data_IF_897974994350
#
_entry.id   IF_897974994350
#
_cell.length_a   1.000
_cell.length_b   1.000
_cell.length_c   1.000
_cell.angle_alpha   90.00
_cell.angle_beta   90.00
_cell.angle_gamma   90.00
#
_symmetry.space_group_name_H-M   'P 1'
#
loop_
_entity.id
_entity.type
_entity.pdbx_description
1 polymer ?
#
# COMPACT_ATOMS: atom_id res chain seq x y z
N UNK A 1 -6.94 18.86 9.64
CA UNK A 1 -7.09 17.32 8.68
C UNK A 1 -6.43 16.39 9.64
N UNK A 2 -6.86 15.99 10.22
CA UNK A 2 -6.90 14.88 11.29
C UNK A 2 -5.76 13.74 10.80
N UNK A 3 -4.56 13.21 11.24
CA UNK A 3 -3.88 11.94 10.44
C UNK A 3 -3.97 10.64 11.29
N UNK A 4 -3.60 9.80 11.09
CA UNK A 4 -3.18 8.49 11.81
C UNK A 4 -1.89 8.28 10.95
N UNK A 5 -0.81 7.34 11.32
CA UNK A 5 0.18 6.41 10.25
C UNK A 5 0.52 5.20 11.07
N UNK A 6 0.21 4.45 9.65
CA UNK A 6 0.54 2.67 10.07
C UNK A 6 1.67 2.74 9.71
N UNK A 7 2.13 1.32 10.44
CA UNK A 7 3.30 0.44 9.60
C UNK A 7 2.81 -0.24 8.69
N UNK A 8 3.47 -0.60 7.44
CA UNK A 8 2.59 -1.31 6.39
C UNK A 8 3.33 -2.34 6.20
N UNK A 9 3.42 -3.42 6.50
CA UNK A 9 4.68 -4.23 5.71
C UNK A 9 4.32 -4.61 4.81
N UNK A 10 4.99 -5.00 3.27
CA UNK A 10 5.31 -5.63 2.45
C UNK A 10 6.33 -6.55 2.24
N UNK A 11 5.86 -7.18 0.97
CA UNK A 11 7.01 -8.50 0.70
C UNK A 11 7.25 -8.33 -0.80
N UNK A 12 8.01 -7.67 -1.00
CA UNK A 12 8.58 -7.75 -2.67
C UNK A 12 10.24 -7.83 -2.71
N UNK A 13 9.97 -9.18 -4.47
CA UNK A 13 11.74 -9.33 -4.83
C UNK A 13 12.12 -10.63 -2.93
N UNK A 14 11.33 -11.33 -2.60
CA UNK A 14 11.32 -12.38 -1.41
C UNK A 14 12.04 -11.00 -0.14
N UNK A 15 11.53 -10.01 -0.13
CA UNK A 15 12.30 -9.14 0.88
C UNK A 15 11.22 -8.57 1.83
N UNK A 16 11.20 -8.74 3.06
CA UNK A 16 10.70 -7.76 3.94
C UNK A 16 10.49 -6.12 4.42
N UNK A 17 9.97 -5.21 4.22
CA UNK A 17 10.22 -4.11 4.00
C UNK A 17 8.51 -3.71 4.58
N UNK A 18 9.14 -2.19 5.58
CA UNK A 18 8.28 -1.69 5.72
C UNK A 18 7.82 -0.27 5.55
N UNK A 19 6.95 0.29 5.01
CA UNK A 19 6.70 1.78 4.57
C UNK A 19 5.68 2.61 5.56
N UNK A 20 5.11 3.71 5.59
CA UNK A 20 4.40 4.17 6.79
C UNK A 20 2.94 4.77 5.60
N UNK A 21 2.04 4.04 5.98
CA UNK A 21 0.55 4.51 5.41
C UNK A 21 0.11 5.90 6.12
N UNK A 22 -0.99 6.46 5.24
CA UNK A 22 -1.51 7.72 6.58
C UNK A 22 -3.22 7.23 6.05
N UNK A 23 -3.87 7.27 7.55
CA UNK A 23 -5.14 7.22 7.09
C UNK A 23 -5.71 8.56 7.55
N UNK A 24 -6.70 9.29 6.77
CA UNK A 24 -7.40 10.37 7.18
C UNK A 24 -8.56 10.90 7.39
N UNK A 25 -8.62 11.18 9.09
CA UNK A 25 -9.87 11.08 9.80
C UNK A 25 -10.98 12.02 9.39
N UNK A 26 -10.41 13.15 8.95
CA UNK A 26 -11.82 13.87 8.31
C UNK A 26 -12.08 14.31 6.90
N UNK A 27 -12.21 12.95 6.52
CA UNK A 27 -12.33 13.07 4.49
C UNK A 27 -13.43 13.33 4.40
N UNK A 28 -13.33 13.60 2.74
CA UNK A 28 -15.10 13.36 2.00
C UNK A 28 -14.83 12.49 0.93
N UNK A 29 -16.10 11.20 1.61
CA UNK A 29 -16.26 10.56 0.88
C UNK A 29 -15.65 10.08 -0.22
N UNK A 30 -14.49 9.23 -0.46
CA UNK A 30 -14.26 8.62 -1.53
C UNK A 30 -12.67 8.95 -1.79
N UNK A 31 -12.27 10.23 -1.30
CA UNK A 31 -10.36 10.34 -1.64
C UNK A 31 -9.79 9.17 -0.96
N UNK A 32 -8.51 8.81 -1.84
CA UNK A 32 -7.41 7.74 -1.18
C UNK A 32 -6.92 8.15 -0.50
N UNK A 33 -6.48 7.49 0.40
CA UNK A 33 -5.53 7.13 1.49
C UNK A 33 -3.99 7.85 1.07
N UNK A 34 -3.23 8.54 2.02
CA UNK A 34 -1.87 8.66 1.22
C UNK A 34 -0.63 8.03 2.20
N UNK A 35 0.36 7.93 1.19
CA UNK A 35 1.68 7.12 1.84
C UNK A 35 2.80 8.77 2.29
N UNK A 36 3.32 8.12 3.53
CA UNK A 36 4.32 9.46 3.53
C UNK A 36 5.63 9.66 2.80
N UNK A 37 6.06 11.00 2.03
CA UNK A 37 6.76 10.41 1.15
C UNK A 37 7.80 11.28 2.13
N UNK A 38 9.10 11.62 1.69
CA UNK A 38 10.28 12.31 1.95
C UNK A 38 10.32 13.62 1.17
N UNK A 39 11.03 14.43 1.95
CA UNK A 39 11.52 15.76 1.32
C UNK A 39 11.84 15.77 -0.74
N UNK A 40 12.01 14.26 -1.05
CA UNK A 40 12.60 14.38 -2.20
C UNK A 40 11.34 14.25 -3.13
N UNK A 41 10.39 13.35 -2.55
CA UNK A 41 8.63 13.13 -2.97
C UNK A 41 9.69 11.61 -3.32
N UNK A 42 10.47 11.01 -2.56
CA UNK A 42 10.18 9.42 -2.69
C UNK A 42 9.56 8.91 -1.58
N UNK A 43 9.03 7.19 -1.70
CA UNK A 43 8.65 6.40 -0.52
C UNK A 43 9.35 5.96 0.58
N UNK A 44 10.20 6.42 1.58
CA UNK A 44 10.88 5.41 2.29
C UNK A 44 10.36 4.53 2.77
N UNK A 45 11.43 3.75 2.86
CA UNK A 45 10.86 2.17 3.05
C UNK A 45 12.06 1.55 4.43
N UNK A 46 11.90 0.48 5.05
CA UNK A 46 12.63 0.14 6.46
C UNK A 46 12.76 -1.06 6.28
N UNK A 47 13.57 -1.83 6.76
CA UNK A 47 13.84 -2.70 7.42
C UNK A 47 13.38 -3.78 7.90
N UNK A 48 13.10 -2.66 9.69
CA UNK A 48 12.35 -3.58 10.30
C UNK A 48 11.38 -2.14 10.74
N UNK A 49 10.33 -2.49 12.24
CA UNK A 49 9.55 -1.70 12.14
C UNK A 49 10.44 -0.71 13.40
N UNK A 50 11.51 -0.59 13.80
CA UNK A 50 12.18 -0.10 14.61
C UNK A 50 13.07 0.75 13.76
N UNK A 51 13.62 0.90 12.37
CA UNK A 51 14.31 2.11 11.65
C UNK A 51 12.97 2.34 11.32
N UNK A 52 11.69 1.79 10.93
CA UNK A 52 10.50 2.77 10.80
C UNK A 52 10.24 3.85 11.95
N UNK A 53 10.37 3.27 13.27
CA UNK A 53 9.77 4.03 14.53
C UNK A 53 11.11 5.32 14.95
N UNK A 54 12.12 4.85 14.32
CA UNK A 54 13.26 6.00 14.74
C UNK A 54 12.99 6.96 13.75
N UNK A 55 12.50 6.43 12.59
CA UNK A 55 12.45 7.63 11.35
C UNK A 55 11.22 8.73 11.48
N UNK A 56 10.17 7.34 11.90
CA UNK A 56 8.87 8.50 12.39
C UNK A 56 8.88 9.35 13.52
N UNK A 57 9.98 9.24 14.91
CA UNK A 57 10.32 10.12 15.59
C UNK A 57 11.05 11.08 15.07
N UNK A 58 12.04 10.98 14.30
CA UNK A 58 12.95 12.20 13.67
C UNK A 58 11.84 12.98 12.94
N UNK A 59 10.62 12.64 12.60
CA UNK A 59 9.90 13.23 11.97
C UNK A 59 8.26 13.35 12.48
N UNK A 60 8.41 13.48 13.72
CA UNK A 60 7.58 13.81 14.77
C UNK A 60 6.36 13.43 14.33
N UNK A 61 5.94 11.79 13.77
CA UNK A 61 4.99 11.64 12.63
C UNK A 61 4.83 10.01 14.36
N UNK A 62 3.45 10.26 14.81
CA UNK A 62 2.99 9.18 15.97
C UNK A 62 2.56 8.18 15.18
N UNK A 63 3.23 6.42 15.16
CA UNK A 63 2.58 5.75 14.32
C UNK A 63 2.02 4.79 15.39
N UNK A 64 0.80 4.37 15.05
CA UNK A 64 -0.27 3.76 15.65
C UNK A 64 0.31 2.35 16.13
N UNK A 65 -0.31 1.86 17.40
CA UNK A 65 -0.14 0.47 18.22
C UNK A 65 -1.02 -0.24 17.41
N UNK A 66 -0.84 -0.79 15.87
CA UNK A 66 -1.16 -2.11 15.33
C UNK A 66 -0.26 -2.99 15.02
N UNK A 67 -0.68 -4.24 14.62
CA UNK A 67 0.26 -5.24 13.79
C UNK A 67 0.28 -4.91 12.29
N UNK A 68 1.25 -4.78 11.45
CA UNK A 68 1.01 -4.73 10.02
C UNK A 68 0.65 -5.67 9.56
N UNK A 69 -0.12 -5.78 8.77
CA UNK A 69 -0.26 -7.04 7.55
C UNK A 69 -0.24 -6.85 6.78
N UNK A 70 0.67 -8.40 6.30
CA UNK A 70 1.70 -8.39 5.28
C UNK A 70 0.82 -7.83 3.89
N UNK A 71 1.25 -7.01 3.06
CA UNK A 71 0.98 -6.72 1.70
C UNK A 71 2.01 -7.63 0.55
N UNK A 72 1.34 -8.93 0.21
CA UNK A 72 2.51 -9.82 -0.23
C UNK A 72 2.36 -9.54 -1.95
N UNK A 73 3.39 -8.51 -2.47
CA UNK A 73 3.29 -8.23 -3.83
C UNK A 73 4.19 -9.08 -4.58
N UNK A 74 4.60 -10.13 -3.90
CA UNK A 74 5.79 -11.27 -4.65
C UNK A 74 4.40 -11.93 -5.04
N UNK A 75 3.55 -12.25 -4.09
CA UNK A 75 2.21 -13.28 -4.82
C UNK A 75 1.59 -12.64 -6.18
N UNK A 76 1.25 -11.29 -6.42
CA UNK A 76 0.59 -10.60 -7.46
C UNK A 76 2.32 -10.54 -8.58
N UNK A 77 3.09 -10.37 -7.87
CA UNK A 77 4.31 -10.25 -9.41
C UNK A 77 4.45 -11.67 -9.78
N UNK A 78 4.02 -12.33 -9.26
CA UNK A 78 4.10 -14.01 -10.06
C UNK A 78 3.13 -14.37 -10.47
N UNK A 79 1.84 -14.11 -10.63
CA UNK A 79 0.70 -14.19 -11.25
C UNK A 79 0.72 -13.16 -12.16
N UNK A 80 1.46 -12.19 -12.45
CA UNK A 80 1.94 -11.71 -13.47
C UNK A 80 2.99 -11.71 -14.68
N UNK A 81 3.54 -12.65 -14.14
CA UNK A 81 4.33 -13.73 -15.22
C UNK A 81 3.33 -14.44 -15.82
N UNK A 82 2.77 -14.95 -15.38
CA UNK A 82 1.68 -16.13 -16.09
C UNK A 82 0.33 -15.51 -16.10
N UNK A 83 -0.64 -14.67 -16.15
CA UNK A 83 -1.96 -14.74 -15.54
C UNK A 83 -2.54 -15.59 -15.93
N UNK A 84 -3.68 -15.90 -15.11
CA UNK A 84 -4.77 -16.90 -15.51
C UNK A 84 -6.14 -16.09 -15.47
N UNK A 85 -7.13 -17.56 -14.72
CA UNK A 85 -8.24 -16.87 -14.66
C UNK A 85 -8.40 -16.74 -13.36
N UNK A 86 -7.59 -17.12 -12.43
CA UNK A 86 -7.92 -17.30 -11.02
C UNK A 86 -6.68 -16.64 -10.01
N UNK A 87 -6.82 -14.76 -10.23
CA UNK A 87 -6.64 -13.46 -9.38
C UNK A 87 -6.17 -13.73 -7.78
N UNK A 88 -5.72 -14.01 -6.98
CA UNK A 88 -5.82 -14.05 -5.76
C UNK A 88 -6.46 -12.50 -5.46
N UNK A 89 -7.59 -12.72 -4.75
CA UNK A 89 -8.57 -11.62 -4.71
C UNK A 89 -7.81 -10.52 -3.76
N UNK A 90 -7.27 -11.16 -2.52
CA UNK A 90 -6.93 -9.97 -1.62
C UNK A 90 -5.29 -9.59 -2.17
N UNK A 91 -4.86 -10.15 -2.46
CA UNK A 91 -3.24 -9.83 -2.67
C UNK A 91 -3.33 -9.04 -4.16
N UNK A 92 -4.17 -9.34 -5.01
CA UNK A 92 -4.72 -7.97 -6.01
C UNK A 92 -5.20 -6.80 -5.89
N UNK A 93 -6.23 -6.87 -4.70
CA UNK A 93 -6.90 -5.44 -4.15
C UNK A 93 -5.91 -4.91 -3.10
N UNK A 94 -5.34 -5.46 -2.46
CA UNK A 94 -4.76 -4.94 -1.43
C UNK A 94 -3.18 -4.43 -2.27
N UNK A 95 -2.91 -4.76 -3.53
CA UNK A 95 -1.75 -4.02 -4.20
C UNK A 95 -2.22 -2.88 -4.68
N UNK A 96 -3.76 -3.06 -5.75
CA UNK A 96 -3.62 -1.65 -5.92
C UNK A 96 -4.35 -1.00 -5.43
N UNK A 97 -4.53 -0.97 -4.06
CA UNK A 97 -5.10 -0.26 -2.66
C UNK A 97 -3.81 0.64 -2.51
N UNK A 98 -2.69 -0.20 -2.18
CA UNK A 98 -1.76 0.87 -2.46
C UNK A 98 -1.12 1.29 -3.37
N UNK A 99 -1.33 0.74 -4.74
CA UNK A 99 -1.06 1.77 -6.07
C UNK A 99 -1.68 2.98 -6.35
N UNK A 100 -3.21 3.00 -6.09
CA UNK A 100 -3.66 4.13 -5.82
C UNK A 100 -3.27 4.99 -4.74
N UNK A 101 -3.02 4.80 -3.46
CA UNK A 101 -2.58 6.03 -2.92
C UNK A 101 -1.37 6.33 -2.86
N UNK A 102 -0.51 5.25 -4.04
CA UNK A 102 1.14 5.92 -4.17
C UNK A 102 0.75 6.99 -5.15
N UNK A 103 -0.16 6.58 -5.85
CA UNK A 103 -0.40 7.23 -7.23
C UNK A 103 -1.00 8.73 -6.94
N UNK A 104 -1.57 8.82 -5.71
CA UNK A 104 -2.40 10.11 -5.06
C UNK A 104 -1.52 10.90 -4.49
N UNK A 105 -0.50 9.73 -3.66
CA UNK A 105 0.33 11.00 -2.74
C UNK A 105 1.18 11.66 -3.59
N UNK A 106 1.41 10.45 -4.80
CA UNK A 106 2.77 11.68 -6.19
C UNK A 106 2.43 12.71 -6.86
N UNK A 107 1.13 12.47 -6.69
CA UNK A 107 0.02 13.44 -7.98
C UNK A 107 0.33 12.92 -9.22
N UNK A 108 0.69 11.81 -9.20
CA UNK A 108 0.37 10.85 -10.80
C UNK A 108 -1.05 10.29 -11.38
N UNK A 109 -0.77 10.25 -12.30
CA UNK A 109 -2.18 9.21 -12.89
C UNK A 109 -1.55 7.67 -12.86
N UNK A 110 -2.62 7.06 -11.88
CA UNK A 110 -3.11 5.55 -12.45
C UNK A 110 -3.87 5.18 -13.06
N UNK A 111 -4.11 3.87 -14.19
CA UNK A 111 -5.17 3.72 -14.53
C UNK A 111 -5.77 2.97 -13.78
N UNK A 112 -5.58 2.38 -12.34
CA UNK A 112 -6.77 1.64 -11.52
C UNK A 112 -7.65 2.63 -11.19
N UNK A 113 -7.21 4.23 -11.30
CA UNK A 113 -8.11 5.23 -10.41
C UNK A 113 -9.04 5.64 -11.64
N UNK A 114 -8.74 5.29 -13.16
CA UNK A 114 -9.87 6.36 -14.18
C UNK A 114 -10.99 5.07 -14.09
N UNK A 115 -11.98 5.62 -13.65
CA UNK A 115 -13.38 5.31 -13.46
C UNK A 115 -14.20 4.52 -15.13
N UNK A 116 -14.51 3.59 -14.92
CA UNK A 116 -15.18 2.86 -16.41
C UNK A 116 -15.67 1.38 -15.72
N UNK A 117 -16.79 1.51 -16.64
CA UNK A 117 -17.37 0.13 -16.30
C UNK A 117 -16.77 -1.35 -15.99
N UNK A 118 -15.81 -1.20 -16.98
CA UNK A 118 -14.71 -2.76 -16.95
C UNK A 118 -13.88 -2.27 -15.58
N UNK A 119 -13.27 -1.60 -15.37
CA UNK A 119 -12.13 -0.64 -14.16
C UNK A 119 -12.75 -1.25 -12.76
N UNK A 120 -14.56 -0.84 -12.70
CA UNK A 120 -15.05 -0.85 -11.25
C UNK A 120 -15.79 -2.29 -10.98
N UNK A 121 -15.88 -2.75 -12.32
CA UNK A 121 -16.54 -4.85 -12.19
C UNK A 121 -15.23 -5.44 -12.18
N UNK A 122 -14.19 -4.95 -12.03
CA UNK A 122 -12.88 -5.75 -11.50
C UNK A 122 -12.79 -5.41 -9.98
N UNK A 123 -12.44 -4.23 -10.08
CA UNK A 123 -12.24 -4.00 -8.48
C UNK A 123 -13.51 -4.55 -7.69
N UNK A 124 -14.62 -4.65 -8.03
CA UNK A 124 -15.87 -5.13 -6.75
C UNK A 124 -15.69 -6.68 -7.15
N UNK A 125 -14.90 -7.49 -7.93
CA UNK A 125 -14.97 -8.40 -8.25
C UNK A 125 -13.69 -9.00 -6.76
N UNK A 126 -12.29 -8.23 -6.92
CA UNK A 126 -11.62 -8.57 -6.23
C UNK A 126 -12.14 -7.99 -4.40
N UNK A 127 -13.18 -7.05 -4.40
CA UNK A 127 -13.30 -6.95 -3.22
C UNK A 127 -14.16 -7.62 -2.35
N UNK A 128 -15.26 -8.08 -3.60
CA UNK A 128 -16.54 -8.91 -2.75
C UNK A 128 -15.29 -10.30 -3.07
N UNK A 129 -14.41 -10.73 -3.55
CA UNK A 129 -13.70 -12.08 -3.64
C UNK A 129 -13.13 -12.32 -2.55
N UNK A 130 -12.90 -11.56 -1.70
CA UNK A 130 -12.26 -11.71 -0.54
C UNK A 130 -12.82 -12.13 0.39
N UNK A 131 -14.22 -11.92 0.44
CA UNK A 131 -15.36 -12.58 1.03
C UNK A 131 -15.45 -12.30 2.56
N UNK A 132 -14.52 -11.70 2.95
CA UNK A 132 -14.57 -10.61 4.32
C UNK A 132 -16.05 -10.51 5.53
N UNK A 133 -16.41 -10.65 4.45
CA UNK A 133 -18.12 -10.35 4.99
C UNK A 133 -19.09 -11.90 5.54
N UNK A 134 -18.40 -12.90 4.49
CA UNK A 134 -19.17 -14.04 4.77
C UNK A 134 -19.50 -14.48 6.09
N UNK A 135 -21.02 -14.22 6.12
CA UNK A 135 -21.30 -14.60 7.21
C UNK A 135 -21.49 -13.46 8.45
N UNK A 136 -21.41 -12.05 8.22
CA UNK A 136 -21.56 -11.17 9.03
C UNK A 136 -23.27 -10.79 8.28
N UNK A 137 -23.90 -10.43 9.88
CA UNK A 137 -25.62 -10.59 10.02
C UNK A 137 -26.09 -8.96 9.01
N UNK A 138 -25.03 -7.77 8.79
CA UNK A 138 -25.34 -6.58 8.37
C UNK A 138 -25.04 -6.33 7.24
N UNK A 139 -23.52 -6.72 6.89
CA UNK A 139 -22.77 -6.50 5.69
C UNK A 139 -22.98 -7.78 4.94
N UNK A 140 -22.89 -8.87 5.46
CA UNK A 140 -22.85 -9.89 4.92
C UNK A 140 -24.10 -10.50 3.60
N UNK A 141 -23.96 -11.14 2.53
CA UNK A 141 -25.24 -11.97 2.36
C UNK A 141 -25.91 -12.66 2.85
N UNK A 142 -26.91 -12.66 3.00
CA UNK A 142 -28.20 -13.22 3.88
C UNK A 142 -27.74 -14.74 3.86
N UNK A 143 -27.52 -15.47 2.75
CA UNK A 143 -27.10 -17.08 2.56
C UNK A 143 -25.71 -17.45 3.41
N UNK A 144 -24.48 -16.41 3.80
CA UNK A 144 -23.48 -17.06 3.99
C UNK A 144 -22.49 -17.52 3.29
N UNK A 145 -22.98 -17.38 1.96
CA UNK A 145 -22.05 -18.10 0.87
C UNK A 145 -20.61 -17.17 0.44
N UNK A 146 -19.79 -18.20 -0.11
CA UNK A 146 -18.64 -17.69 -1.11
C UNK A 146 -18.91 -17.49 -2.31
N UNK A 147 -18.52 -16.09 -2.19
CA UNK A 147 -18.27 -15.65 -3.63
C UNK A 147 -16.67 -15.79 -4.17
N UNK A 148 -17.43 -16.59 -5.66
CA UNK A 148 -16.18 -16.63 -6.41
C UNK A 148 -16.31 -16.22 -7.65
N UNK A 149 -15.43 -15.31 -7.75
CA UNK A 149 -15.58 -14.35 -8.94
C UNK A 149 -15.48 -15.32 -10.73
N UNK A 150 -16.10 -15.16 -11.37
CA UNK A 150 -15.76 -15.70 -12.96
C UNK A 150 -15.19 -14.57 -13.55
N UNK A 151 -13.97 -14.95 -14.41
CA UNK A 151 -13.07 -14.12 -15.09
C UNK A 151 -12.97 -14.29 -16.73
N UNK A 152 -13.15 -12.96 -16.92
CA UNK A 152 -13.26 -12.98 -18.55
C UNK A 152 -11.99 -12.66 -18.95
N UNK A 153 -11.46 -12.84 -19.90
CA UNK A 153 -10.30 -12.46 -20.77
C UNK A 153 -10.11 -11.29 -20.72
N UNK A 154 -11.04 -10.41 -20.88
CA UNK A 154 -10.68 -8.92 -21.19
C UNK A 154 -10.85 -8.17 -19.40
N UNK A 155 -11.36 -9.09 -18.49
CA UNK A 155 -10.53 -8.73 -17.08
C UNK A 155 -9.40 -8.35 -16.48
N UNK A 156 -8.92 -10.22 -16.73
CA UNK A 156 -7.62 -10.40 -16.77
C UNK A 156 -6.72 -9.51 -17.40
N UNK A 157 -7.32 -9.28 -18.61
CA UNK A 157 -6.04 -8.00 -19.51
C UNK A 157 -5.96 -6.81 -19.09
N UNK A 158 -7.08 -6.55 -18.27
CA UNK A 158 -7.45 -5.20 -17.86
C UNK A 158 -6.74 -4.80 -16.31
N UNK A 159 -6.98 -5.95 -15.41
CA UNK A 159 -6.29 -5.75 -14.51
C UNK A 159 -4.68 -5.87 -14.54
N UNK A 160 -4.01 -6.83 -15.06
CA UNK A 160 -2.84 -7.60 -15.19
C UNK A 160 -2.08 -5.71 -15.61
N UNK A 161 -2.58 -5.08 -16.78
CA UNK A 161 -2.40 -3.68 -17.14
C UNK A 161 -2.42 -2.52 -16.08
N UNK A 162 -3.61 -2.85 -14.59
CA UNK A 162 -3.30 -1.79 -13.93
C UNK A 162 -2.35 -1.81 -12.94
N UNK A 163 -2.07 -3.15 -12.88
CA UNK A 163 -1.26 -4.05 -11.83
C UNK A 163 0.49 -3.52 -11.99
N UNK A 164 0.38 -3.82 -13.16
CA UNK A 164 1.72 -3.77 -14.12
C UNK A 164 2.01 -2.10 -13.87
N UNK A 165 1.28 -1.48 -14.02
CA UNK A 165 1.35 0.54 -14.13
C UNK A 165 2.21 0.47 -12.26
N UNK A 166 0.96 -0.17 -11.37
CA UNK A 166 1.51 0.23 -10.39
C UNK A 166 2.76 -0.54 -10.04
N UNK A 167 2.90 -1.39 -10.18
CA UNK A 167 4.35 -2.22 -9.72
C UNK A 167 5.36 -1.41 -10.48
N UNK A 168 5.55 -0.49 -11.44
CA UNK A 168 6.21 0.63 -12.33
C UNK A 168 6.40 1.62 -11.78
N UNK A 169 4.99 2.15 -10.91
CA UNK A 169 4.72 3.30 -9.98
C UNK A 169 5.88 3.59 -8.73
N UNK A 170 5.55 2.31 -7.97
CA UNK A 170 5.90 2.05 -6.65
C UNK A 170 7.61 1.31 -7.01
N UNK A 171 7.86 0.46 -7.55
CA UNK A 171 9.04 0.66 -7.44
C UNK A 171 10.55 1.91 -7.80
N UNK A 172 9.84 2.55 -8.76
CA UNK A 172 10.26 3.51 -9.14
C UNK A 172 10.57 4.56 -8.23
N UNK A 173 9.60 5.09 -7.33
CA UNK A 173 9.39 5.48 -5.97
C UNK A 173 10.10 5.31 -4.63
N UNK A 174 10.05 4.19 -4.16
CA UNK A 174 10.88 3.43 -3.01
C UNK A 174 12.23 4.05 -3.18
N UNK A 175 12.53 4.11 -1.64
CA UNK A 175 13.87 4.57 -1.50
C UNK A 175 14.29 3.76 0.03
N UNK A 176 15.57 3.22 -0.13
CA UNK A 176 15.84 2.73 1.48
C UNK A 176 15.84 3.85 2.19
N UNK A 177 15.62 4.25 3.57
CA UNK A 177 15.25 5.19 4.18
C UNK A 177 16.90 5.01 5.01
N UNK A 178 17.63 6.56 5.07
CA UNK A 178 18.88 6.52 5.93
C UNK A 178 18.22 6.83 7.20
N UNK A 179 18.85 5.76 8.24
CA UNK A 179 18.51 6.06 9.70
C UNK A 179 19.86 7.22 10.25
N UNK A 180 19.47 7.69 10.66
CA UNK A 180 20.79 8.53 11.53
C UNK A 180 20.58 8.06 13.03
N UNK A 181 21.80 7.27 13.17
CA UNK A 181 22.03 6.88 14.31
C UNK A 181 22.13 8.40 15.25
N UNK A 182 21.11 8.27 16.17
CA UNK A 182 21.30 9.60 17.76
C UNK A 182 23.01 10.02 17.85
N UNK A 183 23.51 8.88 17.64
CA UNK A 183 25.13 9.50 18.27
C UNK A 183 25.70 9.67 17.43
N UNK A 184 25.68 10.27 16.35
CA UNK A 184 25.69 11.31 14.62
C UNK A 184 25.51 12.37 15.12
N UNK A 185 24.29 13.17 15.55
CA UNK A 185 23.59 14.34 16.00
C UNK A 185 24.10 14.62 17.12
N UNK A 186 24.50 13.76 18.54
CA UNK A 186 25.02 14.67 19.16
C UNK A 186 26.61 14.64 18.91
N UNK A 187 27.38 13.97 17.90
CA UNK A 187 28.87 14.38 17.75
C UNK A 187 29.07 15.88 16.65
N UNK A 188 27.78 15.79 15.89
CA UNK A 188 27.67 17.13 15.53
C UNK A 188 27.57 18.15 15.87
N UNK A 189 26.67 18.43 16.90
CA UNK A 189 26.05 19.47 18.00
C UNK A 189 27.23 19.84 18.82
N UNK A 190 28.22 18.73 19.50
CA UNK A 190 29.09 18.90 20.25
C UNK A 190 30.52 19.11 19.46
N UNK A 191 30.57 19.12 17.87
CA UNK A 191 31.26 20.14 17.44
C UNK A 191 30.84 21.63 16.60
N UNK A 192 29.86 21.70 16.47
CA UNK A 192 29.24 22.57 16.42
C UNK A 192 29.80 23.98 17.88
N UNK A 193 29.58 23.20 18.47
CA UNK A 193 29.60 24.00 20.22
C UNK A 193 30.48 24.66 20.41
N UNK A 194 32.23 23.99 20.25
CA UNK A 194 33.40 24.17 19.96
C UNK A 194 34.04 24.82 19.28
N UNK A 195 33.52 25.50 18.12
CA UNK A 195 33.78 26.46 17.27
C UNK A 195 33.48 28.08 17.70
#
# INVERSE_FOLDING_TARGET
MKKQYFATWFRLHQVDRYLIWIYKLDYIEDEPEEIVLNERGRIPIFRSESDLAKYATAKNLRIENEEPILHNLDAVEAWLQEPDDQPDCEDCLTAWNLFTDVAYSLKLTFNGDKLSRLRNRIYDKLYWGNNIFVGDPILGHPSGEFYFPEWTPAEISKLTKILRQGFKLFKRYIVEAKIIQASILQDLISNINQN
#
